data_IF_654322102353
#
_entry.id   IF_654322102353
#
_cell.length_a   1.000
_cell.length_b   1.000
_cell.length_c   1.000
_cell.angle_alpha   90.00
_cell.angle_beta   90.00
_cell.angle_gamma   90.00
#
_symmetry.space_group_name_H-M   'P 1'
#
loop_
_entity.id
_entity.type
_entity.pdbx_description
1 polymer ?
#
# COMPACT_ATOMS: atom_id res chain seq x y z
N UNK A 1 23.15 5.56 35.42
CA UNK A 1 22.66 6.66 35.70
C UNK A 1 21.08 6.47 36.26
N UNK A 2 20.54 5.23 36.62
CA UNK A 2 19.03 4.90 37.22
C UNK A 2 19.27 3.65 37.73
N UNK A 3 20.62 3.31 38.11
CA UNK A 3 20.97 2.05 38.84
C UNK A 3 20.40 1.34 40.56
N UNK A 4 19.88 2.82 41.07
CA UNK A 4 19.31 3.15 42.59
C UNK A 4 17.52 3.11 42.59
N UNK A 5 17.49 3.11 41.44
CA UNK A 5 15.70 3.63 41.23
C UNK A 5 14.91 2.50 41.71
N UNK A 6 14.12 2.23 42.50
CA UNK A 6 13.10 1.27 42.66
C UNK A 6 11.93 0.76 42.00
N UNK A 7 11.59 2.26 41.43
CA UNK A 7 10.32 2.38 40.64
C UNK A 7 10.77 2.81 38.87
N UNK A 8 11.15 1.76 38.49
CA UNK A 8 11.75 2.83 37.15
C UNK A 8 10.51 2.29 36.01
N UNK A 9 9.88 3.22 35.58
CA UNK A 9 8.90 3.48 34.89
C UNK A 9 9.20 4.05 33.61
N UNK A 10 8.51 3.34 32.50
CA UNK A 10 8.81 4.12 31.02
C UNK A 10 9.16 5.35 31.06
N UNK A 11 7.76 6.28 31.65
CA UNK A 11 8.07 7.50 31.84
C UNK A 11 9.52 8.06 32.20
N UNK A 12 9.75 7.69 33.71
CA UNK A 12 10.90 7.97 33.63
C UNK A 12 11.94 7.66 33.26
N UNK A 13 12.12 6.61 32.26
CA UNK A 13 13.39 6.44 32.00
C UNK A 13 13.74 7.64 30.95
N UNK A 14 12.38 7.35 30.25
CA UNK A 14 12.03 8.56 28.55
C UNK A 14 13.01 9.95 29.43
N UNK A 15 12.38 9.95 30.19
CA UNK A 15 12.85 11.97 30.73
C UNK A 15 14.26 11.78 30.96
N UNK A 16 14.70 10.97 32.07
CA UNK A 16 16.05 10.44 32.17
C UNK A 16 17.04 10.37 31.45
N UNK A 17 16.50 9.75 29.94
CA UNK A 17 17.44 9.73 29.14
C UNK A 17 17.24 10.88 28.27
N UNK A 18 16.70 11.49 27.96
CA UNK A 18 16.16 12.98 27.21
C UNK A 18 17.44 13.99 27.89
N UNK A 19 17.39 14.26 29.26
CA UNK A 19 18.06 14.75 30.25
C UNK A 19 19.70 14.42 29.81
N UNK A 20 19.74 13.29 29.91
CA UNK A 20 21.16 13.01 29.57
C UNK A 20 21.32 13.34 28.36
N UNK A 21 21.34 12.85 27.59
CA UNK A 21 21.18 13.39 25.77
C UNK A 21 21.26 14.87 25.69
N UNK A 22 20.65 15.27 26.01
CA UNK A 22 20.69 16.85 25.86
C UNK A 22 21.53 17.30 26.63
N UNK A 23 21.87 17.32 28.17
CA UNK A 23 23.16 17.75 28.34
C UNK A 23 23.71 17.12 28.65
N UNK A 24 24.37 16.55 28.79
CA UNK A 24 25.59 15.53 28.49
C UNK A 24 25.99 14.91 27.34
N UNK A 25 25.66 13.87 26.72
CA UNK A 25 25.81 13.12 25.50
C UNK A 25 26.24 14.28 24.42
N UNK A 26 25.53 15.02 24.39
CA UNK A 26 26.09 15.90 22.83
C UNK A 26 26.80 16.69 23.11
N UNK A 27 26.69 17.16 24.73
CA UNK A 27 28.08 18.27 24.42
C UNK A 27 29.19 18.08 25.12
N UNK A 28 29.56 16.50 25.46
CA UNK A 28 30.71 16.05 26.40
C UNK A 28 31.85 15.39 24.66
N UNK A 29 33.23 15.70 25.00
CA UNK A 29 33.89 15.38 24.46
C UNK A 29 34.30 13.76 24.06
N UNK A 30 33.79 13.51 22.48
CA UNK A 30 34.28 11.82 22.62
C UNK A 30 35.56 11.08 22.81
N UNK A 31 36.18 10.78 22.61
CA UNK A 31 37.41 9.78 22.53
C UNK A 31 37.04 9.28 21.08
N UNK A 32 36.41 8.91 20.43
CA UNK A 32 36.15 8.47 18.96
C UNK A 32 36.67 9.73 17.97
N UNK A 33 35.69 10.43 18.43
CA UNK A 33 35.46 11.54 17.12
C UNK A 33 36.24 12.95 17.79
N UNK A 34 37.33 13.15 19.30
CA UNK A 34 37.93 14.28 19.32
C UNK A 34 37.36 15.36 19.45
N UNK A 35 35.97 15.45 19.70
CA UNK A 35 34.81 16.66 19.72
C UNK A 35 33.36 16.16 20.49
N UNK A 36 32.68 17.11 20.34
CA UNK A 36 31.58 16.79 21.24
C UNK A 36 30.27 16.29 19.79
N UNK A 37 29.78 15.19 19.87
CA UNK A 37 28.43 15.29 19.02
C UNK A 37 28.09 16.03 18.31
N UNK A 38 27.61 17.06 18.76
CA UNK A 38 27.13 19.09 18.61
C UNK A 38 27.69 19.48 18.10
N UNK A 39 29.17 19.78 18.23
CA UNK A 39 30.34 20.09 17.53
C UNK A 39 30.01 19.48 15.95
N UNK A 40 30.93 18.44 15.86
CA UNK A 40 30.77 17.55 14.70
C UNK A 40 29.23 17.80 13.87
N UNK A 41 28.34 17.56 14.37
CA UNK A 41 27.40 18.22 13.62
C UNK A 41 26.81 19.24 12.89
N UNK A 42 27.40 20.34 13.66
CA UNK A 42 27.21 21.69 13.06
C UNK A 42 28.59 22.24 12.13
N UNK A 43 29.68 21.70 12.86
CA UNK A 43 31.08 21.83 11.33
C UNK A 43 30.61 20.98 10.51
N UNK A 44 29.92 19.61 10.24
CA UNK A 44 29.90 19.00 8.92
C UNK A 44 29.24 19.23 7.69
N UNK A 45 29.59 19.34 6.86
CA UNK A 45 28.68 19.33 5.88
C UNK A 45 26.87 18.57 5.74
N UNK A 46 26.13 19.59 5.60
CA UNK A 46 25.00 18.82 5.08
C UNK A 46 24.93 17.81 4.28
N UNK A 47 24.67 16.71 4.90
CA UNK A 47 24.32 15.50 3.59
C UNK A 47 22.61 14.97 4.27
N UNK A 48 21.86 15.94 4.63
CA UNK A 48 20.50 15.80 5.41
C UNK A 48 19.64 15.39 3.79
N UNK A 49 18.70 14.89 4.19
CA UNK A 49 17.22 14.24 3.14
C UNK A 49 16.83 15.22 3.25
N UNK A 50 15.82 15.82 2.34
CA UNK A 50 15.05 16.54 2.74
C UNK A 50 13.69 15.64 3.39
N UNK A 51 12.77 16.93 4.72
CA UNK A 51 11.84 15.97 5.38
C UNK A 51 10.53 15.49 4.59
N UNK A 52 10.69 14.05 4.35
CA UNK A 52 9.06 13.60 3.64
C UNK A 52 8.10 14.26 4.55
N UNK A 53 7.04 14.31 2.98
CA UNK A 53 5.53 15.55 3.70
C UNK A 53 4.94 14.63 4.75
N UNK A 54 3.92 15.72 5.25
CA UNK A 54 3.37 15.28 5.77
C UNK A 54 2.77 13.83 6.04
N UNK A 55 2.04 13.85 4.88
CA UNK A 55 0.97 12.63 4.37
C UNK A 55 2.24 11.53 4.12
N UNK A 56 3.35 11.90 3.34
CA UNK A 56 4.50 10.50 3.51
C UNK A 56 4.46 10.22 4.84
N UNK A 57 4.58 10.99 5.66
CA UNK A 57 4.97 10.61 7.47
C UNK A 57 3.78 9.23 7.91
N UNK A 58 2.47 10.06 7.66
CA UNK A 58 1.27 9.45 8.34
C UNK A 58 1.40 8.08 7.46
N UNK A 59 1.92 8.04 6.27
CA UNK A 59 1.40 6.71 5.15
C UNK A 59 2.78 6.03 5.81
N UNK A 60 3.84 5.96 5.92
CA UNK A 60 4.99 5.83 6.70
C UNK A 60 5.09 4.72 7.91
N UNK A 61 4.00 5.28 8.93
CA UNK A 61 3.60 4.98 10.09
C UNK A 61 2.31 4.50 10.50
N UNK A 62 1.94 3.83 9.19
CA UNK A 62 0.38 3.21 9.28
C UNK A 62 0.86 1.57 9.53
N UNK A 63 -0.24 1.45 10.55
CA UNK A 63 -0.83 0.03 10.89
C UNK A 63 -1.07 -1.24 9.79
N UNK A 64 -0.91 -1.94 9.52
CA UNK A 64 -1.22 -2.75 8.52
C UNK A 64 -2.74 -4.01 9.20
N UNK A 65 -3.73 -4.00 9.54
CA UNK A 65 -4.82 -4.47 9.95
C UNK A 65 -5.34 -5.52 8.77
N UNK A 66 -6.02 -6.64 9.12
CA UNK A 66 -6.51 -7.31 8.21
C UNK A 66 -8.21 -7.54 8.59
N UNK A 67 -8.85 -6.50 7.90
CA UNK A 67 -10.01 -6.89 7.81
C UNK A 67 -11.44 -7.12 6.85
N UNK A 68 -12.31 -8.09 7.21
CA UNK A 68 -13.12 -8.82 6.30
C UNK A 68 -14.84 -7.28 5.63
N UNK A 69 -14.52 -7.22 4.40
CA UNK A 69 -15.90 -6.29 4.15
C UNK A 69 -16.85 -7.32 4.27
N UNK A 70 -18.05 -6.49 4.97
CA UNK A 70 -19.39 -6.85 4.84
C UNK A 70 -20.02 -6.81 3.85
N UNK A 71 -20.54 -8.11 2.80
CA UNK A 71 -20.96 -8.19 1.81
C UNK A 71 -22.32 -7.47 1.39
N UNK A 72 -23.37 -6.90 2.52
CA UNK A 72 -24.38 -6.65 2.18
C UNK A 72 -24.25 -4.79 2.37
N UNK A 73 -22.83 -4.62 2.66
CA UNK A 73 -22.99 -2.77 2.63
C UNK A 73 -21.87 -2.48 2.24
N UNK A 74 -20.83 -2.94 2.15
CA UNK A 74 -19.34 -2.87 1.73
C UNK A 74 -18.73 -2.22 3.31
N UNK A 75 -19.00 -2.40 4.07
CA UNK A 75 -18.53 -1.65 5.43
C UNK A 75 -17.45 -2.52 5.62
N UNK A 76 -16.30 -1.91 6.57
CA UNK A 76 -15.44 -2.20 7.16
C UNK A 76 -15.99 -1.72 8.73
N UNK A 77 -15.45 -2.44 9.85
CA UNK A 77 -15.10 -1.76 11.33
C UNK A 77 -13.82 -2.00 11.58
N UNK A 78 -13.24 -0.58 12.13
CA UNK A 78 -11.98 -0.03 12.60
C UNK A 78 -12.44 0.42 13.65
N UNK A 79 -11.51 -0.37 14.93
CA UNK A 79 -11.27 0.43 16.29
C UNK A 79 -13.17 0.92 16.62
N UNK A 80 -13.79 0.21 16.08
CA UNK A 80 -15.16 -0.03 16.79
C UNK A 80 -15.83 1.40 15.91
N UNK A 81 -15.30 1.58 14.62
CA UNK A 81 -15.76 2.90 13.53
C UNK A 81 -16.17 2.35 12.54
N UNK A 82 -16.97 2.38 11.94
CA UNK A 82 -17.45 1.68 10.67
C UNK A 82 -16.99 2.51 9.20
N UNK A 83 -16.62 2.20 8.46
CA UNK A 83 -16.13 2.86 6.91
C UNK A 83 -16.26 2.26 5.83
N UNK A 84 -17.06 3.26 5.07
CA UNK A 84 -16.94 2.37 3.40
C UNK A 84 -16.16 2.42 2.58
N UNK A 85 -15.98 1.38 1.84
CA UNK A 85 -15.30 0.95 0.74
C UNK A 85 -16.11 1.28 -0.62
N UNK A 86 -15.07 2.19 -1.37
CA UNK A 86 -15.47 2.17 -2.63
C UNK A 86 -16.02 0.96 -3.72
N UNK A 87 -16.87 1.28 -4.33
CA UNK A 87 -18.24 0.23 -4.74
C UNK A 87 -17.10 -0.74 -5.68
N UNK A 88 -16.27 -0.42 -6.33
CA UNK A 88 -15.02 -0.85 -7.06
C UNK A 88 -13.85 -1.55 -6.83
N UNK A 89 -13.85 -1.57 -5.04
CA UNK A 89 -12.79 -2.66 -4.43
C UNK A 89 -13.64 -3.23 -3.48
N UNK A 90 -15.09 -3.28 -3.98
CA UNK A 90 -16.10 -4.49 -3.44
C UNK A 90 -15.78 -6.40 -3.34
N UNK A 91 -14.57 -6.62 -4.04
CA UNK A 91 -14.17 -7.46 -4.09
C UNK A 91 -12.94 -8.20 -3.67
N UNK A 92 -12.25 -7.30 -2.99
CA UNK A 92 -11.34 -6.83 -1.81
C UNK A 92 -12.01 -7.43 -0.53
N UNK A 93 -11.80 -8.85 -0.36
CA UNK A 93 -11.98 -9.49 1.09
C UNK A 93 -10.76 -8.77 2.19
N UNK A 94 -9.97 -8.24 1.69
CA UNK A 94 -8.66 -7.94 3.02
C UNK A 94 -8.25 -6.59 2.85
N UNK A 95 -8.56 -5.69 3.81
CA UNK A 95 -8.29 -4.34 3.92
C UNK A 95 -6.61 -4.09 4.96
N UNK A 96 -5.83 -3.57 4.53
CA UNK A 96 -4.69 -3.16 5.72
C UNK A 96 -4.22 -2.02 5.40
N UNK A 97 -4.44 -0.87 6.07
CA UNK A 97 -3.89 0.05 6.69
C UNK A 97 -4.37 1.31 7.35
N UNK A 98 -4.21 1.73 8.68
CA UNK A 98 -4.34 3.21 9.08
C UNK A 98 -3.45 3.66 9.88
N UNK A 99 -2.97 4.85 10.10
CA UNK A 99 -2.23 5.35 11.49
C UNK A 99 -3.12 4.82 12.82
N UNK A 100 -3.12 4.08 13.76
CA UNK A 100 -3.44 3.80 15.03
C UNK A 100 -3.80 4.92 15.87
N UNK A 101 -2.76 5.88 15.93
CA UNK A 101 -3.15 7.20 16.51
C UNK A 101 -4.39 8.14 15.75
N UNK A 102 -4.85 8.01 14.47
CA UNK A 102 -5.21 8.91 13.55
C UNK A 102 -6.28 8.02 13.11
N UNK A 103 -7.35 7.79 12.97
CA UNK A 103 -8.84 7.17 12.14
C UNK A 103 -9.36 8.19 11.14
N UNK A 104 -8.66 8.99 11.13
CA UNK A 104 -9.29 10.51 9.86
C UNK A 104 -8.50 9.82 8.77
N UNK A 105 -7.29 9.47 8.70
CA UNK A 105 -6.44 9.04 7.88
C UNK A 105 -6.58 7.36 7.47
N UNK A 106 -7.42 7.03 7.16
CA UNK A 106 -7.48 5.43 6.71
C UNK A 106 -7.36 5.02 5.56
N UNK A 107 -6.24 4.52 4.91
CA UNK A 107 -6.02 3.97 3.68
C UNK A 107 -6.35 1.97 3.25
N UNK A 108 -7.00 2.04 2.24
CA UNK A 108 -6.82 1.08 1.34
C UNK A 108 -5.80 0.62 0.97
N UNK A 109 -5.22 -0.87 1.10
CA UNK A 109 -3.63 -1.00 0.58
C UNK A 109 -4.19 -2.32 -0.07
N UNK A 110 -3.30 -2.90 -1.30
CA UNK A 110 -3.85 -4.31 -1.74
C UNK A 110 -3.06 -4.65 -0.95
N UNK A 111 -3.33 -6.04 -0.67
CA UNK A 111 -2.55 -7.43 0.17
C UNK A 111 -1.59 -7.76 -0.67
N UNK A 112 -1.67 -7.71 -1.58
CA UNK A 112 -0.45 -8.41 -2.64
C UNK A 112 0.46 -7.37 -2.95
N UNK A 113 0.57 -6.55 -3.46
CA UNK A 113 1.34 -5.55 -3.59
C UNK A 113 2.00 -4.50 -3.18
N UNK A 114 1.18 -4.32 -1.69
CA UNK A 114 1.24 -3.26 -0.94
C UNK A 114 0.81 -1.84 -1.42
N UNK A 115 0.21 -2.03 -2.53
CA UNK A 115 0.15 -0.65 -3.20
C UNK A 115 -1.22 0.17 -2.36
N UNK A 116 -1.19 1.51 -2.09
CA UNK A 116 -1.91 2.09 -1.59
C UNK A 116 -2.83 2.75 -3.24
N UNK A 117 -4.72 2.21 -2.45
CA UNK A 117 -5.55 1.84 -3.72
C UNK A 117 -6.22 3.77 -3.56
N UNK A 118 -6.84 3.54 -1.97
CA UNK A 118 -7.47 4.81 -1.99
C UNK A 118 -7.77 5.09 -0.14
N UNK A 119 -7.80 6.76 -0.02
CA UNK A 119 -8.29 6.95 1.49
C UNK A 119 -9.29 6.39 1.37
N UNK A 120 -10.49 5.88 2.43
CA UNK A 120 -11.48 5.32 3.13
C UNK A 120 -12.11 6.36 3.90
N UNK A 121 -13.59 6.57 4.27
CA UNK A 121 -14.08 7.39 5.08
C UNK A 121 -15.12 6.92 6.20
N UNK A 122 -15.18 7.11 7.31
CA UNK A 122 -16.02 6.84 8.05
C UNK A 122 -17.81 6.97 7.01
N UNK A 123 -18.38 5.74 7.66
CA UNK A 123 -20.06 5.67 7.47
C UNK A 123 -20.89 7.05 7.55
N UNK A 124 -20.92 7.67 6.50
CA UNK A 124 -22.56 8.93 6.16
C UNK A 124 -23.62 8.09 7.17
N UNK A 125 -24.23 8.17 8.81
CA UNK A 125 -25.27 7.40 8.73
C UNK A 125 -25.99 8.37 8.41
N UNK A 126 -26.32 9.03 8.04
CA UNK A 126 -27.38 9.96 7.87
C UNK A 126 -27.79 9.90 6.17
N UNK A 127 -26.80 10.13 5.27
CA UNK A 127 -26.61 9.56 4.06
C UNK A 127 -27.67 7.88 4.33
N UNK A 128 -27.29 7.22 4.70
CA UNK A 128 -27.47 5.97 4.53
C UNK A 128 -28.90 5.56 4.67
N UNK A 129 -29.24 6.11 6.02
CA UNK A 129 -30.87 6.46 6.67
C UNK A 129 -32.13 6.47 5.71
N UNK A 130 -31.43 7.60 4.14
CA UNK A 130 -32.43 7.56 3.06
C UNK A 130 -33.18 6.61 2.70
N UNK A 131 -32.07 5.01 2.70
CA UNK A 131 -32.37 4.22 2.10
C UNK A 131 -32.70 4.01 0.53
N UNK A 132 -32.21 5.30 0.10
CA UNK A 132 -31.85 5.54 -1.71
C UNK A 132 -30.39 4.92 -2.12
N UNK A 133 -30.52 3.45 -2.19
CA UNK A 133 -29.89 2.51 -2.80
C UNK A 133 -29.23 2.77 -4.26
N UNK A 134 -28.24 3.42 -4.22
CA UNK A 134 -28.03 3.32 -5.63
C UNK A 134 -27.57 2.26 -6.75
N UNK A 135 -28.21 2.18 -7.44
CA UNK A 135 -28.40 0.57 -8.57
C UNK A 135 -26.80 0.34 -8.49
N UNK A 136 -26.22 -0.95 -8.49
CA UNK A 136 -25.13 -1.37 -8.70
C UNK A 136 -24.98 -1.75 -10.24
N UNK A 137 -25.13 -0.82 -10.89
CA UNK A 137 -24.56 -0.98 -12.50
C UNK A 137 -23.45 -2.21 -12.20
N UNK A 138 -23.51 -2.88 -12.85
CA UNK A 138 -22.05 -3.87 -13.51
C UNK A 138 -21.40 -3.12 -14.00
N UNK A 139 -20.33 -3.11 -13.77
CA UNK A 139 -19.50 -2.51 -14.73
C UNK A 139 -18.80 -3.20 -16.21
N UNK A 140 -20.37 -3.03 -17.12
CA UNK A 140 -20.31 -3.08 -18.36
C UNK A 140 -19.31 -2.16 -18.76
N UNK A 141 -18.23 -2.28 -18.68
CA UNK A 141 -17.31 -1.78 -19.78
C UNK A 141 -17.37 -2.82 -20.20
N UNK A 142 -18.28 -2.97 -21.73
CA UNK A 142 -18.25 -3.63 -22.61
C UNK A 142 -16.95 -3.14 -23.37
N UNK A 143 -16.03 -3.93 -22.95
CA UNK A 143 -14.71 -4.02 -23.66
C UNK A 143 -15.37 -3.52 -25.59
N UNK A 144 -14.80 -2.23 -26.07
CA UNK A 144 -15.17 -2.24 -27.50
C UNK A 144 -14.78 -3.62 -27.88
N UNK A 145 -16.16 -3.74 -28.90
CA UNK A 145 -15.78 -5.16 -29.90
C UNK A 145 -14.96 -4.45 -30.90
N UNK A 146 -13.60 -4.05 -30.75
CA UNK A 146 -12.92 -3.77 -31.63
C UNK A 146 -12.67 -4.82 -32.93
N UNK A 147 -13.36 -4.40 -34.03
CA UNK A 147 -13.34 -5.19 -34.85
C UNK A 147 -11.77 -5.89 -34.97
N UNK A 148 -11.55 -6.90 -35.37
CA UNK A 148 -10.38 -7.76 -35.56
C UNK A 148 -9.08 -6.85 -36.32
N UNK A 149 -8.36 -5.87 -35.87
CA UNK A 149 -7.75 -5.29 -36.38
C UNK A 149 -6.53 -5.38 -37.33
N UNK A 150 -6.52 -7.05 -37.17
CA UNK A 150 -5.55 -8.26 -37.71
C UNK A 150 -4.18 -8.28 -37.46
N UNK A 151 -3.19 -9.07 -38.06
CA UNK A 151 -2.31 -9.32 -37.68
C UNK A 151 -1.33 -7.98 -36.92
N UNK A 152 -0.91 -7.56 -36.07
CA UNK A 152 0.02 -6.32 -35.94
C UNK A 152 1.10 -6.66 -36.94
N UNK A 153 1.82 -5.40 -37.40
CA UNK A 153 2.95 -5.81 -38.07
C UNK A 153 4.16 -5.82 -37.89
N UNK A 154 4.38 -6.12 -36.60
CA UNK A 154 5.64 -6.07 -35.95
C UNK A 154 5.61 -7.92 -35.83
N UNK A 155 4.30 -8.92 -35.51
CA UNK A 155 3.98 -9.82 -35.59
C UNK A 155 4.51 -10.51 -37.24
N UNK A 156 3.57 -9.76 -37.91
CA UNK A 156 3.53 -10.39 -39.22
C UNK A 156 5.34 -10.40 -39.85
N UNK A 157 6.32 -9.56 -40.10
CA UNK A 157 7.76 -9.73 -39.52
C UNK A 157 8.07 -10.59 -39.69
N UNK A 158 8.04 -10.74 -37.87
CA UNK A 158 8.66 -12.04 -37.02
C UNK A 158 7.82 -13.17 -37.55
N UNK A 159 6.76 -13.39 -38.19
CA UNK A 159 6.37 -14.70 -38.55
C UNK A 159 6.82 -14.87 -39.89
N UNK A 160 7.52 -13.76 -41.10
CA UNK A 160 8.06 -14.30 -42.49
C UNK A 160 9.39 -14.45 -41.98
N UNK A 161 10.30 -13.75 -41.13
CA UNK A 161 11.73 -14.28 -40.42
C UNK A 161 11.93 -15.30 -40.04
N UNK A 162 10.91 -15.93 -39.29
CA UNK A 162 10.68 -16.99 -38.99
C UNK A 162 10.26 -18.43 -39.59
N UNK A 163 9.30 -18.16 -41.04
CA UNK A 163 9.24 -19.03 -41.75
C UNK A 163 10.43 -18.97 -43.14
N UNK A 164 10.94 -17.99 -43.00
CA UNK A 164 12.58 -17.78 -43.74
C UNK A 164 13.74 -18.64 -43.30
N UNK A 165 13.48 -19.32 -42.09
CA UNK A 165 14.51 -20.06 -41.46
C UNK A 165 14.52 -21.00 -41.93
N UNK A 166 13.12 -21.85 -42.70
CA UNK A 166 12.92 -23.06 -43.02
C UNK A 166 13.13 -24.31 -41.83
N UNK A 167 13.03 -24.20 -40.73
CA UNK A 167 13.01 -24.88 -39.06
C UNK A 167 11.82 -25.20 -39.12
N UNK A 168 11.18 -26.27 -38.55
CA UNK A 168 9.55 -26.72 -38.11
C UNK A 168 9.37 -25.78 -36.76
N UNK A 169 8.62 -25.93 -36.28
CA UNK A 169 8.02 -25.17 -35.49
C UNK A 169 8.26 -26.66 -34.01
N UNK A 170 8.82 -26.21 -33.01
CA UNK A 170 9.59 -26.84 -31.84
C UNK A 170 8.87 -27.91 -31.33
N UNK A 171 7.17 -27.90 -31.48
CA UNK A 171 6.31 -28.20 -30.80
C UNK A 171 5.57 -28.54 -31.88
N UNK A 172 4.84 -30.30 -31.56
CA UNK A 172 3.62 -30.97 -32.93
C UNK A 172 2.40 -29.81 -32.19
N UNK A 173 1.72 -29.07 -33.27
CA UNK A 173 0.19 -28.62 -33.00
C UNK A 173 -0.83 -29.82 -32.67
N UNK A 174 -1.43 -29.36 -31.97
CA UNK A 174 -2.15 -30.40 -31.06
C UNK A 174 -3.83 -30.00 -31.83
N UNK A 175 -3.90 -30.70 -33.12
CA UNK A 175 -5.48 -30.53 -34.20
C UNK A 175 -6.44 -30.53 -33.46
N UNK A 176 -7.44 -29.90 -32.95
CA UNK A 176 -8.55 -30.12 -32.15
C UNK A 176 -9.08 -30.27 -33.30
N UNK A 177 -9.57 -31.90 -33.43
CA UNK A 177 -10.60 -32.40 -34.37
C UNK A 177 -11.63 -31.75 -33.78
N UNK A 178 -12.51 -30.54 -34.74
CA UNK A 178 -13.92 -30.70 -34.66
C UNK A 178 -14.60 -31.57 -34.57
N UNK A 179 -15.27 -32.25 -33.13
CA UNK A 179 -16.00 -33.60 -33.39
C UNK A 179 -17.59 -33.09 -34.05
N UNK A 180 -17.40 -33.73 -35.33
CA UNK A 180 -18.48 -33.89 -36.73
C UNK A 180 -19.83 -33.88 -35.47
N UNK A 181 -20.73 -32.94 -35.57
CA UNK A 181 -21.84 -32.81 -35.20
C UNK A 181 -22.66 -34.30 -36.00
N UNK A 182 -23.50 -35.20 -35.13
CA UNK A 182 -23.86 -36.49 -35.59
C UNK A 182 -25.01 -35.88 -35.39
N UNK A 183 -26.00 -35.84 -36.62
CA UNK A 183 -27.57 -35.58 -36.49
C UNK A 183 -28.10 -36.82 -36.01
#
# INVERSE_FOLDING_TARGET
MLEGEADLSLSLLNKATQAWLEQEYHHRTHSELACSPYERYVDSPNVGRDSPDSLQLRQAFRQQITRKQRRSDGTISIEGKRFEIPAQYKHLEKVTGYARWDLTQIDLVDSHSNTLLCRIYPLDKAANATGQRRALVPDTQATPTTAPVGIAPLMKKLMADYAATGLPQAYMPKDELKTGEHQ
#
